data_IF_949062564475
#
_entry.id   IF_949062564475
#
_cell.length_a   1.000
_cell.length_b   1.000
_cell.length_c   1.000
_cell.angle_alpha   90.00
_cell.angle_beta   90.00
_cell.angle_gamma   90.00
#
_symmetry.space_group_name_H-M   'P 1'
#
loop_
_entity.id
_entity.type
_entity.pdbx_description
1 polymer ?
#
# COMPACT_ATOMS: atom_id res chain seq x y z
N UNK A 1 20.54 4.28 5.40
CA UNK A 1 20.98 2.91 4.75
C UNK A 1 20.83 3.54 3.04
N UNK A 2 20.86 4.77 3.02
CA UNK A 2 21.25 5.10 1.32
C UNK A 2 22.54 5.50 1.71
N UNK A 3 23.73 4.26 1.21
CA UNK A 3 25.10 4.49 0.68
C UNK A 3 26.12 4.37 1.64
N UNK A 4 26.01 3.91 2.15
CA UNK A 4 28.06 3.53 2.85
C UNK A 4 27.64 1.81 3.49
N UNK A 5 26.66 1.55 3.95
CA UNK A 5 26.71 0.34 4.56
C UNK A 5 27.29 -1.06 4.47
N UNK A 6 28.37 -1.66 4.66
CA UNK A 6 28.56 -2.86 3.94
C UNK A 6 27.89 -4.28 4.33
N UNK A 7 27.50 -4.07 5.36
CA UNK A 7 26.38 -5.16 5.73
C UNK A 7 25.06 -5.23 5.92
N UNK A 8 24.63 -4.47 4.76
CA UNK A 8 23.23 -4.34 4.70
C UNK A 8 22.99 -5.55 3.45
N UNK A 9 22.07 -6.44 4.02
CA UNK A 9 21.80 -7.15 3.10
C UNK A 9 20.55 -7.00 2.56
N UNK A 10 20.74 -5.65 1.15
CA UNK A 10 20.17 -5.48 0.58
C UNK A 10 20.22 -6.50 -0.30
N UNK A 11 19.84 -7.23 -0.12
CA UNK A 11 19.40 -8.60 -1.27
C UNK A 11 18.78 -7.85 -2.46
N UNK A 12 19.36 -8.08 -3.60
CA UNK A 12 18.44 -8.26 -4.70
C UNK A 12 17.36 -8.83 -5.16
N UNK A 13 17.02 -8.99 -3.75
CA UNK A 13 15.62 -9.71 -3.97
C UNK A 13 14.89 -8.97 -2.39
N UNK A 14 14.87 -7.63 -2.76
CA UNK A 14 13.38 -7.15 -1.98
C UNK A 14 12.54 -7.56 -2.55
N UNK A 15 11.77 -8.41 -1.99
CA UNK A 15 10.30 -9.07 -2.61
C UNK A 15 9.56 -7.68 -2.72
N UNK A 16 9.57 -7.79 -4.20
CA UNK A 16 8.78 -6.74 -4.51
C UNK A 16 6.81 -7.11 -4.30
N UNK A 17 6.45 -6.02 -3.54
CA UNK A 17 5.11 -6.47 -3.12
C UNK A 17 4.49 -6.61 -4.21
N UNK A 18 3.68 -7.36 -4.36
CA UNK A 18 2.71 -8.08 -5.13
C UNK A 18 1.63 -6.83 -5.28
N UNK A 19 1.43 -6.32 -4.57
CA UNK A 19 0.50 -5.38 -4.38
C UNK A 19 0.78 -4.00 -3.74
N UNK A 20 0.37 -2.82 -4.03
CA UNK A 20 0.24 -1.65 -3.81
C UNK A 20 -0.82 -0.56 -4.11
N UNK A 21 -1.11 0.39 -3.08
CA UNK A 21 -1.70 1.10 -3.05
C UNK A 21 -1.11 2.91 -3.97
N UNK A 22 -1.91 2.86 -5.49
CA UNK A 22 -1.40 3.85 -6.13
C UNK A 22 -2.65 5.36 -5.99
N UNK A 23 -1.60 6.26 -5.69
CA UNK A 23 -2.24 7.56 -5.39
C UNK A 23 -1.70 8.32 -6.63
N UNK A 24 -3.39 8.85 -7.53
CA UNK A 24 -3.47 9.68 -8.57
C UNK A 24 -4.01 11.06 -7.75
N UNK A 25 -2.99 11.89 -8.23
CA UNK A 25 -4.01 13.56 -8.50
C UNK A 25 -5.29 13.59 -9.41
N UNK A 26 -6.39 13.96 -9.25
CA UNK A 26 -7.30 14.20 -9.93
C UNK A 26 -7.00 15.28 -10.91
N UNK A 27 -6.73 15.49 -12.31
CA UNK A 27 -6.67 16.66 -13.23
C UNK A 27 -7.37 17.89 -12.29
N UNK A 28 -8.46 17.36 -12.07
CA UNK A 28 -9.69 18.94 -11.22
C UNK A 28 -9.08 19.26 -10.06
N UNK A 29 -7.50 18.68 -9.42
CA UNK A 29 -7.13 19.37 -8.40
C UNK A 29 -7.74 19.29 -7.00
N UNK A 30 -8.82 18.57 -6.64
CA UNK A 30 -9.82 18.14 -5.50
C UNK A 30 -10.09 17.13 -5.29
N UNK A 31 -9.21 16.11 -5.45
CA UNK A 31 -9.14 14.87 -5.05
C UNK A 31 -7.97 13.76 -4.97
N UNK A 32 -7.79 12.79 -4.43
CA UNK A 32 -6.71 11.66 -4.40
C UNK A 32 -7.90 10.54 -4.95
N UNK A 33 -7.57 9.96 -6.33
CA UNK A 33 -7.88 8.40 -6.67
C UNK A 33 -7.20 7.57 -6.17
N UNK A 34 -7.11 6.37 -5.29
CA UNK A 34 -6.44 5.18 -4.81
C UNK A 34 -7.11 4.49 -5.32
N UNK A 35 -6.15 3.22 -5.72
CA UNK A 35 -6.12 2.11 -6.58
C UNK A 35 -5.04 1.26 -6.45
N UNK A 36 -5.50 -0.10 -6.33
CA UNK A 36 -4.51 -1.12 -5.90
C UNK A 36 -4.36 -1.18 -7.29
N UNK A 37 -2.94 -1.68 -7.25
CA UNK A 37 -2.02 -1.64 -8.43
C UNK A 37 -1.11 -3.34 -8.23
N UNK A 38 -1.22 -4.05 -8.95
CA UNK A 38 -0.20 -5.39 -9.06
C UNK A 38 1.03 -5.32 -10.17
N UNK A 39 1.15 -4.05 -11.13
CA UNK A 39 2.33 -3.96 -11.87
C UNK A 39 3.18 -3.06 -11.10
N UNK A 40 4.00 -2.73 -9.85
CA UNK A 40 5.32 -2.03 -9.84
C UNK A 40 6.39 -2.31 -10.15
N UNK A 41 7.26 -1.32 -10.62
CA UNK A 41 8.68 -1.47 -11.36
C UNK A 41 9.47 -0.50 -10.03
N UNK A 42 10.18 -1.58 -9.16
CA UNK A 42 10.81 -0.68 -8.05
C UNK A 42 12.23 0.06 -8.79
N UNK A 43 12.48 -0.46 -9.81
CA UNK A 43 13.48 0.41 -10.40
C UNK A 43 13.25 2.08 -11.37
N UNK A 44 12.03 2.45 -11.18
CA UNK A 44 11.64 3.54 -11.46
C UNK A 44 10.92 3.98 -10.73
N UNK A 45 10.21 3.90 -9.13
CA UNK A 45 9.09 4.50 -8.55
C UNK A 45 9.57 3.98 -7.16
N UNK A 46 9.14 4.98 -6.50
CA UNK A 46 9.38 4.84 -4.88
C UNK A 46 8.18 4.70 -4.30
N UNK A 47 8.47 3.80 -3.17
CA UNK A 47 6.36 3.11 -1.93
C UNK A 47 7.19 3.75 -0.83
N UNK A 48 6.11 4.11 -0.24
CA UNK A 48 6.15 3.82 1.51
C UNK A 48 5.59 2.72 2.09
N UNK A 49 6.48 2.14 2.62
CA UNK A 49 5.72 0.53 3.44
C UNK A 49 5.24 1.36 5.09
N UNK A 50 3.71 0.57 5.37
CA UNK A 50 3.18 0.94 6.60
C UNK A 50 2.91 -0.69 6.64
N UNK A 51 3.52 -1.12 7.78
CA UNK A 51 3.05 -2.39 8.67
C UNK A 51 2.61 -1.79 10.33
N UNK A 52 1.56 -2.50 10.95
CA UNK A 52 1.20 -1.89 12.12
C UNK A 52 0.42 -2.70 12.65
N UNK A 53 0.46 -2.95 13.98
CA UNK A 53 -0.13 -4.37 14.86
C UNK A 53 -1.87 -3.67 14.23
N UNK A 54 -2.50 -4.47 14.11
CA UNK A 54 -3.90 -4.74 14.04
C UNK A 54 -4.46 -4.63 15.59
N UNK A 55 -4.72 -3.86 16.44
CA UNK A 55 -5.38 -4.33 18.02
C UNK A 55 -6.79 -4.92 17.91
N UNK A 56 -7.22 -5.01 16.72
CA UNK A 56 -8.45 -6.11 16.33
C UNK A 56 -8.93 -6.36 15.18
N UNK A 57 -9.95 -6.66 14.99
CA UNK A 57 -10.54 -6.95 13.01
C UNK A 57 -10.19 -5.98 12.71
N UNK A 58 -10.05 -5.76 11.52
CA UNK A 58 -10.07 -4.88 10.17
C UNK A 58 -11.09 -4.55 9.92
N UNK A 59 -11.74 -3.58 9.62
CA UNK A 59 -12.79 -3.17 8.52
C UNK A 59 -12.75 -3.69 7.65
N UNK A 60 -11.52 -3.41 6.89
CA UNK A 60 -11.04 -3.42 5.67
C UNK A 60 -9.52 -4.35 5.27
N UNK A 61 -9.89 -5.29 5.00
CA UNK A 61 -9.24 -6.79 4.26
C UNK A 61 -8.76 -6.70 3.13
N UNK A 62 -7.79 -6.93 2.29
CA UNK A 62 -7.42 -7.66 0.97
C UNK A 62 -7.76 -9.19 1.04
N UNK A 63 -8.96 -9.52 0.22
CA UNK A 63 -9.61 -11.02 0.47
C UNK A 63 -9.40 -11.39 -1.71
N UNK A 64 -9.56 -12.27 -1.69
CA UNK A 64 -9.19 -12.69 -3.72
C UNK A 64 -10.51 -12.42 -3.86
N UNK A 65 -11.77 -12.08 -3.21
CA UNK A 65 -13.06 -11.64 -3.63
C UNK A 65 -13.35 -10.19 -4.30
N UNK A 66 -12.27 -9.21 -3.54
CA UNK A 66 -12.14 -7.61 -3.47
C UNK A 66 -10.77 -7.32 -4.02
N UNK A 67 -9.97 -7.97 -4.24
CA UNK A 67 -8.86 -7.57 -5.50
C UNK A 67 -9.19 -6.46 -6.79
N UNK A 68 -10.36 -6.79 -7.21
CA UNK A 68 -10.90 -6.07 -8.27
C UNK A 68 -11.49 -5.01 -8.10
N UNK A 69 -12.22 -5.20 -6.84
CA UNK A 69 -13.05 -3.86 -6.48
C UNK A 69 -11.81 -2.61 -6.20
N UNK A 70 -11.12 -3.05 -5.68
CA UNK A 70 -9.80 -1.95 -5.23
C UNK A 70 -9.00 -1.95 -6.32
N UNK A 71 -8.95 -2.10 -7.26
CA UNK A 71 -7.99 -2.13 -8.43
C UNK A 71 -9.13 -1.02 -8.85
N UNK A 72 -10.20 -1.03 -9.37
CA UNK A 72 -11.00 0.15 -9.67
C UNK A 72 -10.87 1.56 -9.10
N UNK A 73 -11.53 0.92 -7.55
CA UNK A 73 -11.03 2.40 -6.87
C UNK A 73 -11.23 2.00 -5.35
N UNK A 74 -10.11 2.24 -4.47
CA UNK A 74 -10.18 2.47 -3.04
C UNK A 74 -11.19 3.91 -2.82
N UNK A 75 -12.22 4.07 -1.98
CA UNK A 75 -13.19 4.56 -1.46
C UNK A 75 -12.56 5.20 -0.47
N UNK A 76 -11.94 7.04 -0.50
CA UNK A 76 -11.56 7.05 0.79
C UNK A 76 -11.98 7.11 2.41
N UNK A 77 -13.41 6.91 1.80
CA UNK A 77 -14.24 7.10 3.19
C UNK A 77 -14.11 5.95 4.43
N UNK A 78 -14.19 4.76 3.36
CA UNK A 78 -13.94 3.58 4.24
C UNK A 78 -12.67 3.04 4.67
N UNK A 79 -11.59 3.97 4.38
CA UNK A 79 -10.04 3.82 5.39
C UNK A 79 -10.33 4.15 6.73
N UNK A 80 -10.00 3.25 7.45
CA UNK A 80 -9.18 3.72 8.88
C UNK A 80 -8.44 4.90 8.70
N UNK A 81 -8.66 5.77 10.09
CA UNK A 81 -7.62 7.05 9.76
C UNK A 81 -6.46 6.79 10.07
N UNK A 82 -6.02 5.81 10.40
CA UNK A 82 -4.78 5.48 10.49
C UNK A 82 -4.17 5.51 9.25
N UNK A 83 -4.58 4.76 7.76
CA UNK A 83 -4.53 4.42 6.47
C UNK A 83 -4.58 5.87 5.82
N UNK A 84 -5.72 6.89 6.33
CA UNK A 84 -5.76 7.60 5.59
C UNK A 84 -4.63 9.29 5.71
N UNK A 85 -4.09 8.71 7.34
CA UNK A 85 -3.17 9.71 7.61
C UNK A 85 -1.70 9.47 6.98
N UNK A 86 -1.40 8.26 6.82
CA UNK A 86 -0.64 7.35 6.10
C UNK A 86 -0.64 8.06 4.80
N UNK A 87 -1.50 7.88 3.50
CA UNK A 87 -1.65 7.83 2.69
C UNK A 87 -1.63 9.46 2.22
N UNK A 88 -1.98 10.27 3.06
CA UNK A 88 -1.93 11.92 3.19
C UNK A 88 -0.72 12.05 3.70
N UNK A 89 0.62 11.49 3.83
CA UNK A 89 1.25 12.05 4.72
C UNK A 89 2.57 11.65 3.26
N UNK A 90 2.05 9.81 3.29
CA UNK A 90 2.89 9.39 1.61
C UNK A 90 2.77 10.36 0.88
N UNK A 91 1.59 11.16 0.03
CA UNK A 91 1.46 12.06 -1.34
C UNK A 91 1.90 13.07 -0.72
N UNK A 92 2.19 14.00 0.79
CA UNK A 92 3.17 15.30 1.02
C UNK A 92 4.57 14.82 1.40
N UNK A 93 4.90 13.73 1.48
CA UNK A 93 6.66 13.34 1.05
C UNK A 93 6.60 13.24 -0.72
N UNK A 94 5.71 13.13 -1.58
CA UNK A 94 6.02 12.99 -3.06
C UNK A 94 6.03 11.96 -3.09
N UNK A 95 5.83 11.11 -2.69
CA UNK A 95 5.84 9.54 -2.81
C UNK A 95 4.21 9.08 -3.41
N UNK A 96 4.45 8.51 -4.58
CA UNK A 96 2.82 8.13 -4.85
C UNK A 96 2.16 6.68 -4.95
N UNK A 97 3.24 5.93 -3.76
CA UNK A 97 2.62 4.26 -3.70
C UNK A 97 2.67 4.49 -2.11
N UNK A 98 2.23 4.07 -1.58
CA UNK A 98 1.99 3.07 0.17
C UNK A 98 1.69 1.29 -0.49
N UNK A 99 2.48 0.61 0.21
CA UNK A 99 1.68 -0.39 0.92
C UNK A 99 1.70 -0.45 2.08
N UNK A 100 0.31 -0.97 2.36
CA UNK A 100 -0.15 -1.46 3.52
C UNK A 100 -0.15 -3.00 3.79
N UNK A 101 -0.01 -3.45 5.07
CA UNK A 101 -0.21 -4.96 4.90
C UNK A 101 -1.51 -5.36 5.21
N UNK A 102 -2.47 -4.58 5.80
CA UNK A 102 -4.09 -4.95 5.69
C UNK A 102 -4.75 -4.96 4.08
N UNK A 103 -4.28 -4.49 3.34
CA UNK A 103 -4.83 -3.79 2.21
C UNK A 103 -3.99 -4.36 0.42
N UNK A 104 -2.50 -4.70 1.23
CA UNK A 104 -1.47 -5.35 0.07
C UNK A 104 -1.49 -7.01 0.38
N UNK A 105 -1.62 -7.77 1.52
CA UNK A 105 -1.79 -9.15 1.15
C UNK A 105 -2.96 -9.75 1.80
N UNK A 106 -3.10 -10.72 0.87
CA UNK A 106 -4.43 -11.20 0.23
C UNK A 106 -4.37 -12.36 1.96
N UNK A 107 -5.48 -11.96 2.82
CA UNK A 107 -5.93 -12.52 4.09
C UNK A 107 -7.01 -13.67 3.60
N UNK A 108 -7.30 -13.99 2.58
CA UNK A 108 -8.01 -14.82 2.26
C UNK A 108 -7.58 -16.68 3.01
N UNK A 109 -6.67 -16.64 4.16
CA UNK A 109 -5.85 -17.88 5.17
C UNK A 109 -7.31 -18.07 5.84
N UNK A 110 -8.20 -18.61 5.90
CA UNK A 110 -9.04 -19.33 6.51
C UNK A 110 -7.93 -20.57 7.15
N UNK A 111 -8.02 -20.85 8.49
CA UNK A 111 -7.27 -21.79 8.73
C UNK A 111 -5.64 -20.93 9.68
N UNK A 112 -5.42 -20.81 10.55
CA UNK A 112 -5.28 -21.82 11.80
C UNK A 112 -5.11 -20.80 12.96
N UNK A 113 -6.10 -20.63 13.83
CA UNK A 113 -5.96 -20.58 15.04
C UNK A 113 -6.57 -21.51 16.19
#
# INVERSE_FOLDING_TARGET
>A
CLSTHKLCPISERASIPTQLIEMTTCASGSGLKLRLVSSFNPQRKTYAALTYCWGGPQPMQLSQNNIEFYQESITWRDLPATIRDALETTHRLGVQYLWVDSLCIIQDAGDDK
#
